data_IF_025196638141
#
_entry.id   IF_025196638141
#
_cell.length_a   1.000
_cell.length_b   1.000
_cell.length_c   1.000
_cell.angle_alpha   90.00
_cell.angle_beta   90.00
_cell.angle_gamma   90.00
#
_symmetry.space_group_name_H-M   'P 1'
#
loop_
_entity.id
_entity.type
_entity.pdbx_description
1 polymer ?
#
# COMPACT_ATOMS: atom_id res chain seq x y z
N UNK A 1 0.93 6.30 -22.00
CA UNK A 1 2.03 6.45 -21.63
C UNK A 1 1.50 6.62 -20.14
N UNK A 2 1.21 7.65 -19.54
CA UNK A 2 0.51 6.57 -18.10
C UNK A 2 -0.50 5.51 -17.56
N UNK A 3 -1.46 5.41 -18.54
CA UNK A 3 -2.14 4.03 -18.42
C UNK A 3 -1.52 2.93 -18.54
N UNK A 4 -0.73 2.74 -19.29
CA UNK A 4 0.23 1.62 -19.60
C UNK A 4 1.11 1.51 -17.88
N UNK A 5 1.99 2.72 -18.13
CA UNK A 5 2.19 2.60 -16.97
C UNK A 5 2.01 1.82 -15.34
N UNK A 6 0.48 2.64 -15.38
CA UNK A 6 -0.12 2.42 -14.19
C UNK A 6 -0.45 0.98 -13.98
N UNK A 7 -0.81 0.24 -15.35
CA UNK A 7 -1.30 -0.92 -15.02
C UNK A 7 0.00 -1.88 -15.06
N UNK A 8 0.87 -1.96 -15.44
CA UNK A 8 2.38 -2.59 -15.32
C UNK A 8 2.30 -1.96 -13.74
N UNK A 9 2.20 -1.29 -13.19
CA UNK A 9 2.43 -0.89 -11.62
C UNK A 9 2.02 -1.92 -10.92
N UNK A 10 0.24 -1.44 -10.85
CA UNK A 10 -0.88 -2.48 -10.45
C UNK A 10 -0.50 -3.83 -10.30
N UNK A 11 0.03 -4.58 -11.86
CA UNK A 11 -0.37 -5.55 -11.51
C UNK A 11 1.09 -6.33 -10.94
N UNK A 12 2.05 -5.79 -10.82
CA UNK A 12 3.36 -6.47 -10.42
C UNK A 12 2.91 -5.98 -8.69
N UNK A 13 2.26 -5.31 -8.18
CA UNK A 13 1.74 -4.93 -6.99
C UNK A 13 1.16 -5.91 -6.56
N UNK A 14 0.17 -6.23 -7.39
CA UNK A 14 -0.79 -7.29 -7.13
C UNK A 14 -0.14 -8.49 -6.81
N UNK A 15 0.73 -9.18 -8.08
CA UNK A 15 1.93 -10.14 -7.71
C UNK A 15 2.56 -10.29 -6.49
N UNK A 16 3.29 -8.95 -6.44
CA UNK A 16 3.70 -8.60 -5.03
C UNK A 16 3.34 -9.07 -3.61
N UNK A 17 1.98 -8.67 -3.55
CA UNK A 17 0.76 -9.10 -2.70
C UNK A 17 0.26 -10.58 -2.67
N UNK A 18 0.02 -10.81 -3.61
CA UNK A 18 -0.53 -12.20 -3.60
C UNK A 18 0.24 -13.84 -3.36
N UNK A 19 1.79 -13.20 -3.77
CA UNK A 19 2.48 -14.69 -3.40
C UNK A 19 3.00 -15.17 -2.18
N UNK A 20 1.93 -14.68 -1.08
CA UNK A 20 2.20 -15.38 0.09
C UNK A 20 0.87 -15.53 0.92
N UNK A 21 -0.09 -15.95 0.09
CA UNK A 21 -1.35 -15.80 0.67
C UNK A 21 -1.60 -15.16 2.64
N UNK A 22 -0.88 -14.40 2.43
CA UNK A 22 -1.01 -13.50 3.82
C UNK A 22 -1.26 -11.79 2.43
N UNK A 23 -2.39 -11.68 2.22
CA UNK A 23 -3.21 -10.61 1.54
C UNK A 23 -2.53 -10.23 2.95
N UNK A 24 -1.77 -8.42 3.20
CA UNK A 24 -1.44 -7.63 3.54
C UNK A 24 -3.12 -6.70 4.01
N UNK A 25 -3.45 -7.13 5.03
CA UNK A 25 -4.53 -6.78 5.70
C UNK A 25 -4.89 -5.76 5.21
N UNK A 26 -6.28 -5.17 4.13
CA UNK A 26 -6.15 -3.95 4.20
C UNK A 26 -6.13 -3.25 4.99
N UNK A 27 -6.15 -3.45 6.40
CA UNK A 27 -5.94 -2.28 7.68
C UNK A 27 -4.29 -2.62 8.06
N UNK A 28 -3.77 -3.34 7.57
CA UNK A 28 -2.28 -3.70 8.07
C UNK A 28 -1.49 -2.65 7.08
N UNK A 29 -2.01 -2.24 5.48
CA UNK A 29 -1.26 -1.34 4.72
C UNK A 29 -1.90 -0.10 4.76
N UNK A 30 -3.17 0.38 5.55
CA UNK A 30 -3.14 1.68 5.78
C UNK A 30 -2.60 1.79 6.91
N UNK A 31 -2.36 0.93 8.23
CA UNK A 31 -1.56 1.91 9.52
C UNK A 31 0.11 1.71 8.55
N UNK A 32 0.63 0.93 7.88
CA UNK A 32 1.84 0.99 7.59
C UNK A 32 2.24 2.38 6.75
N UNK A 33 1.23 2.45 5.45
CA UNK A 33 1.43 3.19 4.47
C UNK A 33 1.26 5.07 5.76
N UNK A 34 0.05 4.92 6.30
CA UNK A 34 -0.06 6.28 7.07
C UNK A 34 1.06 6.40 8.34
N UNK A 35 2.06 5.53 8.84
CA UNK A 35 3.34 5.31 9.56
C UNK A 35 4.12 5.89 8.27
N UNK A 36 4.36 5.64 7.29
CA UNK A 36 5.86 5.46 6.15
C UNK A 36 5.48 7.61 6.11
N UNK A 37 3.91 8.01 5.24
CA UNK A 37 3.80 8.57 4.63
C UNK A 37 3.46 10.19 4.96
N UNK A 38 2.41 9.50 6.58
CA UNK A 38 2.13 10.58 7.51
C UNK A 38 2.11 10.55 8.97
N UNK A 39 3.36 10.63 9.13
CA UNK A 39 3.80 10.24 10.61
C UNK A 39 3.33 11.47 11.53
N UNK A 40 3.07 12.73 11.35
CA UNK A 40 2.57 13.97 12.10
C UNK A 40 0.64 13.76 12.13
N UNK A 41 0.11 12.83 11.34
CA UNK A 41 -1.15 12.94 11.34
C UNK A 41 -1.31 11.75 12.53
N UNK A 42 -0.57 10.48 12.27
CA UNK A 42 -0.64 9.32 13.09
C UNK A 42 -0.01 10.32 14.85
N UNK A 43 0.81 11.77 14.72
CA UNK A 43 0.74 11.34 16.01
C UNK A 43 -0.06 12.74 16.73
N UNK A 44 -1.12 13.50 15.88
CA UNK A 44 -2.37 14.39 15.89
C UNK A 44 -3.22 13.75 16.75
N UNK A 45 -3.78 12.19 16.18
CA UNK A 45 -5.01 11.49 16.62
C UNK A 45 -4.67 11.26 18.19
N UNK A 46 -4.59 12.54 19.14
CA UNK A 46 -4.90 12.38 20.77
C UNK A 46 -5.95 13.25 21.01
#
# INVERSE_FOLDING_TARGET
MLREEDNHWWKNANQRLGVGGVLITWERFKREFLIKYFPADVRNRK
#
